data_IF_310359680486
#
_entry.id   IF_310359680486
#
_cell.length_a   1.000
_cell.length_b   1.000
_cell.length_c   1.000
_cell.angle_alpha   90.00
_cell.angle_beta   90.00
_cell.angle_gamma   90.00
#
_symmetry.space_group_name_H-M   'P 1'
#
loop_
_entity.id
_entity.type
_entity.pdbx_description
1 polymer ?
#
# COMPACT_ATOMS: atom_id res chain seq x y z
N UNK A 1 -0.14 4.35 17.78
CA UNK A 1 0.07 5.40 17.39
C UNK A 1 -1.05 5.58 15.56
N UNK A 2 -1.78 6.28 15.94
CA UNK A 2 -2.33 6.55 14.89
C UNK A 2 -1.88 6.53 13.37
N UNK A 3 -2.91 5.70 12.06
CA UNK A 3 -2.09 5.51 11.22
C UNK A 3 -1.81 7.39 10.19
N UNK A 4 -0.70 8.19 9.20
CA UNK A 4 -0.68 8.61 9.08
C UNK A 4 -0.16 8.36 7.45
N UNK A 5 -1.24 9.13 6.35
CA UNK A 5 -0.72 9.30 5.04
C UNK A 5 0.45 10.02 4.91
N UNK A 6 1.65 8.92 4.67
CA UNK A 6 2.56 9.75 4.00
C UNK A 6 2.63 10.56 2.34
N UNK A 7 3.51 11.45 2.31
CA UNK A 7 3.74 11.97 1.37
C UNK A 7 3.91 11.15 0.04
N UNK A 8 3.80 11.13 -1.18
CA UNK A 8 4.30 10.46 -2.56
C UNK A 8 5.33 11.18 -2.45
N UNK A 9 6.67 9.90 -2.29
CA UNK A 9 7.53 10.28 -2.57
C UNK A 9 8.87 11.07 -4.27
N UNK A 10 7.49 11.79 -5.01
CA UNK A 10 7.43 12.42 -6.17
C UNK A 10 6.17 13.30 -6.47
N UNK A 11 6.06 14.27 -7.33
CA UNK A 11 5.50 15.32 -7.51
C UNK A 11 4.14 14.37 -8.36
N UNK A 12 2.27 14.58 -8.24
CA UNK A 12 1.62 13.79 -8.72
C UNK A 12 1.77 13.61 -10.27
N UNK A 13 2.70 14.77 -10.68
CA UNK A 13 2.23 14.89 -12.23
C UNK A 13 3.67 14.12 -12.80
N UNK A 14 4.40 13.40 -11.84
CA UNK A 14 5.80 12.98 -12.33
C UNK A 14 6.04 11.44 -13.18
N UNK A 15 4.69 11.05 -12.62
CA UNK A 15 4.89 9.85 -14.04
C UNK A 15 3.65 9.97 -15.01
N UNK A 16 3.42 11.13 -15.40
CA UNK A 16 2.33 11.43 -16.06
C UNK A 16 2.80 10.62 -17.87
N UNK A 17 4.36 10.82 -18.12
CA UNK A 17 4.63 10.49 -18.87
C UNK A 17 4.60 9.06 -19.34
N UNK A 18 4.81 8.46 -18.19
CA UNK A 18 4.20 6.85 -18.49
C UNK A 18 3.40 6.32 -18.04
N UNK A 19 2.52 7.22 -18.81
CA UNK A 19 0.91 6.73 -18.60
C UNK A 19 0.06 6.56 -17.46
N UNK A 20 0.86 7.43 -16.04
CA UNK A 20 -0.07 7.58 -14.93
C UNK A 20 -0.04 8.87 -14.55
N UNK A 21 -1.43 9.47 -14.83
CA UNK A 21 -1.63 10.76 -14.85
C UNK A 21 -1.55 11.14 -13.24
N UNK A 22 -1.45 12.81 -13.21
CA UNK A 22 -1.72 13.35 -11.75
C UNK A 22 -2.99 13.03 -11.39
N UNK A 23 -3.96 13.29 -11.71
CA UNK A 23 -5.21 12.72 -11.04
C UNK A 23 -5.64 11.41 -11.16
N UNK A 24 -5.12 10.34 -11.52
CA UNK A 24 -4.72 9.31 -11.30
C UNK A 24 -4.42 9.17 -10.12
N UNK A 25 -2.96 9.69 -9.61
CA UNK A 25 -2.31 10.05 -8.51
C UNK A 25 -2.89 10.44 -7.25
N UNK A 26 -4.16 12.10 -7.64
CA UNK A 26 -4.53 12.09 -6.52
C UNK A 26 -5.71 11.30 -6.53
N UNK A 27 -6.55 10.68 -7.32
CA UNK A 27 -7.20 9.86 -6.28
C UNK A 27 -6.84 8.88 -6.20
N UNK A 28 -5.88 8.06 -6.43
CA UNK A 28 -5.25 6.74 -5.81
C UNK A 28 -4.41 6.98 -4.12
N UNK A 29 -3.90 8.09 -3.97
CA UNK A 29 -2.70 8.59 -3.21
C UNK A 29 -4.38 9.33 -2.13
N UNK A 30 -4.65 10.32 -2.55
CA UNK A 30 -5.01 11.47 -1.59
C UNK A 30 -6.95 10.95 -0.97
N UNK A 31 -7.30 10.73 -2.02
CA UNK A 31 -8.80 9.69 -1.54
C UNK A 31 -8.23 8.24 -1.30
N UNK A 32 -8.22 7.44 -1.85
CA UNK A 32 -8.56 6.03 -2.13
C UNK A 32 -6.86 5.42 -0.89
N UNK A 33 -6.07 6.12 -1.20
CA UNK A 33 -5.20 5.45 0.41
C UNK A 33 -5.56 6.14 1.43
N UNK A 34 -5.92 7.36 2.00
CA UNK A 34 -6.37 8.22 2.83
C UNK A 34 -7.29 7.05 3.35
N UNK A 35 -8.40 7.13 2.26
CA UNK A 35 -9.64 5.65 2.83
C UNK A 35 -9.24 5.43 4.39
N UNK A 36 -7.97 4.10 3.50
CA UNK A 36 -8.10 3.19 4.56
C UNK A 36 -7.06 3.82 5.80
N UNK A 37 -6.35 4.81 5.54
CA UNK A 37 -5.77 5.85 6.93
C UNK A 37 -6.88 5.66 7.90
N UNK A 38 -8.15 6.86 7.40
CA UNK A 38 -9.13 7.24 8.32
C UNK A 38 -10.13 6.25 8.87
N UNK A 39 -10.46 5.22 7.98
CA UNK A 39 -10.89 4.23 8.62
C UNK A 39 -10.75 3.68 9.43
N UNK A 40 -9.10 3.28 9.37
CA UNK A 40 -7.80 2.60 10.67
C UNK A 40 -7.92 3.06 11.51
N UNK A 41 -7.73 4.45 11.78
CA UNK A 41 -7.99 5.37 12.89
C UNK A 41 -8.69 5.07 13.36
N UNK A 42 -10.21 5.39 13.19
CA UNK A 42 -11.53 5.31 13.53
C UNK A 42 -11.81 3.57 14.01
N UNK A 43 -11.24 2.85 13.58
CA UNK A 43 -11.45 1.21 14.08
C UNK A 43 -10.03 1.04 15.50
N UNK A 44 -9.59 1.85 15.47
CA UNK A 44 -8.26 1.63 16.05
C UNK A 44 -8.36 2.34 17.82
N UNK A 45 -9.45 3.10 17.59
CA UNK A 45 -9.30 4.79 18.55
C UNK A 45 -10.01 4.00 19.41
N UNK A 46 -9.38 4.14 20.91
CA UNK A 46 -9.98 4.00 22.03
C UNK A 46 -9.60 2.15 22.10
N UNK A 47 -8.98 1.24 21.22
CA UNK A 47 -8.33 0.53 21.69
C UNK A 47 -7.01 0.12 22.05
N UNK A 48 -6.38 -1.35 22.18
CA UNK A 48 -5.31 -1.46 22.59
C UNK A 48 -4.25 -0.95 21.21
N UNK A 49 -5.10 -1.32 20.12
CA UNK A 49 -3.90 -0.71 19.01
C UNK A 49 -3.86 0.60 18.54
N UNK A 50 -3.99 1.21 19.49
CA UNK A 50 -4.26 2.92 19.14
C UNK A 50 -2.58 3.42 19.41
N UNK A 51 -2.56 2.39 20.31
CA UNK A 51 -0.24 2.89 20.88
C UNK A 51 0.27 1.42 19.94
N UNK A 52 -0.01 0.71 18.76
CA UNK A 52 0.73 0.09 18.44
C UNK A 52 1.25 0.47 17.29
N UNK A 53 2.43 -0.22 16.68
CA UNK A 53 2.97 0.37 15.33
C UNK A 53 2.20 -0.47 14.39
N UNK A 54 2.15 0.16 12.81
CA UNK A 54 1.15 -0.34 12.11
C UNK A 54 1.89 -1.94 11.49
N UNK A 55 2.74 -2.51 12.03
CA UNK A 55 3.46 -3.89 11.99
C UNK A 55 3.10 -4.58 13.04
N UNK A 56 3.15 -4.20 13.75
CA UNK A 56 2.15 -4.80 14.99
C UNK A 56 0.39 -5.10 14.90
N UNK A 57 0.23 -4.19 14.64
CA UNK A 57 -1.57 -4.27 14.38
C UNK A 57 -1.48 -5.32 13.30
N UNK A 58 -0.83 -4.70 11.91
CA UNK A 58 -1.38 -5.98 10.67
C UNK A 58 -0.67 -7.37 11.15
N UNK A 59 -0.20 -7.87 12.27
CA UNK A 59 0.69 -8.91 12.51
C UNK A 59 -0.28 -9.53 13.69
N UNK A 60 -1.04 -8.65 14.74
CA UNK A 60 -1.35 -9.10 15.84
C UNK A 60 -3.32 -8.96 15.38
N UNK A 61 -3.84 -8.63 14.26
CA UNK A 61 -4.86 -8.97 13.76
C UNK A 61 -5.51 -9.87 12.64
N UNK A 62 -3.94 -10.33 12.50
CA UNK A 62 -4.21 -11.76 11.02
C UNK A 62 -4.97 -12.80 11.84
N UNK A 63 -5.78 -13.15 10.95
CA UNK A 63 -6.63 -14.62 11.49
C UNK A 63 -7.39 -15.07 9.86
N UNK A 64 -6.48 -16.19 9.63
CA UNK A 64 -6.57 -16.57 8.24
C UNK A 64 -8.16 -17.28 7.65
N UNK A 65 -8.79 -17.59 9.02
CA UNK A 65 -10.00 -17.38 8.91
C UNK A 65 -11.11 -16.62 8.98
N UNK A 66 -10.88 -15.61 8.79
CA UNK A 66 -11.73 -14.28 9.08
C UNK A 66 -11.29 -13.12 8.47
N UNK A 67 -10.09 -13.42 7.67
CA UNK A 67 -9.51 -12.26 7.30
C UNK A 67 -9.88 -10.76 6.32
N UNK A 68 -11.36 -11.16 5.86
CA UNK A 68 -11.80 -10.78 5.17
C UNK A 68 -13.31 -9.70 5.69
N UNK A 69 -13.40 -10.22 7.08
CA UNK A 69 -14.23 -9.92 8.30
C UNK A 69 -13.93 -8.40 8.93
N UNK A 70 -12.54 -8.78 8.95
CA UNK A 70 -11.23 -7.81 9.95
C UNK A 70 -11.60 -6.80 9.41
N UNK A 71 -11.99 -5.86 9.80
CA UNK A 71 -11.81 -4.22 9.73
C UNK A 71 -10.52 -3.39 10.05
N UNK A 72 -9.93 -4.05 10.98
CA UNK A 72 -9.00 -3.46 11.43
C UNK A 72 -7.61 -4.38 10.79
N UNK A 73 -7.36 -5.34 10.44
CA UNK A 73 -6.42 -5.39 9.73
C UNK A 73 -6.48 -5.52 8.30
N UNK A 74 -7.94 -5.33 7.34
CA UNK A 74 -7.90 -4.96 6.26
C UNK A 74 -7.34 -3.11 5.94
N UNK A 75 -7.76 -2.24 6.95
CA UNK A 75 -7.49 -1.57 6.52
C UNK A 75 -5.69 -0.86 7.40
N UNK A 76 -5.44 -1.60 8.30
CA UNK A 76 -3.91 -1.54 8.61
C UNK A 76 -2.53 -2.08 7.41
N UNK A 77 -3.14 -3.45 6.36
CA UNK A 77 -2.47 -4.07 5.90
C UNK A 77 -2.45 -3.41 4.09
N UNK A 78 -3.90 -2.43 4.24
CA UNK A 78 -4.19 -1.86 3.02
C UNK A 78 -3.28 -1.16 3.08
N UNK A 79 -3.12 0.17 3.89
CA UNK A 79 -2.56 1.23 4.01
C UNK A 79 -1.13 0.96 3.71
N UNK A 80 -0.26 0.08 4.94
CA UNK A 80 0.67 -0.59 4.61
C UNK A 80 1.19 -1.00 2.73
N UNK A 81 -0.07 -1.83 2.56
CA UNK A 81 0.43 -2.54 0.71
C UNK A 81 0.85 -0.91 -0.06
N UNK A 82 -0.32 0.34 0.85
CA UNK A 82 -0.07 1.16 -0.50
C UNK A 82 1.10 2.30 -0.42
N UNK A 83 1.77 2.05 0.74
CA UNK A 83 2.86 2.54 1.15
C UNK A 83 4.02 2.41 0.18
N UNK A 84 3.94 1.07 0.48
CA UNK A 84 5.05 0.47 -0.47
C UNK A 84 5.03 0.36 -1.97
N UNK A 85 3.66 0.94 -2.49
CA UNK A 85 3.24 0.64 -3.77
C UNK A 85 4.00 1.95 -4.64
N UNK A 86 3.98 3.17 -3.81
CA UNK A 86 4.46 4.07 -4.05
C UNK A 86 5.86 4.08 -4.28
N UNK A 87 6.69 3.90 -3.32
CA UNK A 87 8.02 3.55 -3.44
C UNK A 87 8.56 2.29 -4.63
N UNK A 88 7.75 1.60 -4.67
CA UNK A 88 8.11 0.62 -6.10
C UNK A 88 8.03 1.53 -7.45
N UNK A 89 7.60 2.77 -7.23
CA UNK A 89 7.29 3.34 -8.62
C UNK A 89 8.38 4.55 -8.71
N UNK A 90 8.81 5.41 -9.54
CA UNK A 90 9.46 6.49 -9.39
C UNK A 90 9.66 7.24 -11.26
N UNK A 91 10.05 8.43 -11.49
CA UNK A 91 10.16 8.84 -12.42
C UNK A 91 11.36 8.19 -13.42
N UNK A 92 12.34 7.25 -12.75
CA UNK A 92 13.79 6.91 -13.70
C UNK A 92 13.01 5.89 -14.41
N UNK A 93 13.99 5.63 -15.21
CA UNK A 93 13.74 4.03 -15.37
C UNK A 93 15.08 3.19 -15.14
N UNK A 94 14.60 1.72 -14.69
CA UNK A 94 15.39 1.06 -14.22
C UNK A 94 15.13 -0.42 -15.37
N UNK A 95 16.48 -0.99 -15.64
CA UNK A 95 16.20 -2.34 -16.32
C UNK A 95 15.95 -3.24 -15.23
N UNK A 96 15.03 -4.41 -15.49
CA UNK A 96 15.13 -5.37 -14.59
C UNK A 96 15.91 -6.31 -14.78
N UNK A 97 16.63 -6.72 -13.24
CA UNK A 97 17.19 -7.99 -13.08
C UNK A 97 16.85 -8.77 -13.80
N UNK A 98 18.16 -9.09 -14.45
CA UNK A 98 18.36 -10.60 -15.44
C UNK A 98 17.75 -11.63 -14.85
N UNK A 99 18.21 -12.02 -13.45
CA UNK A 99 17.00 -13.22 -12.92
C UNK A 99 16.23 -13.06 -12.68
N UNK A 100 15.54 -11.85 -12.06
CA UNK A 100 14.27 -11.77 -12.09
C UNK A 100 13.32 -12.11 -13.42
N UNK A 101 13.95 -11.19 -14.46
CA UNK A 101 13.37 -11.86 -15.35
C UNK A 101 13.13 -12.72 -16.35
N UNK A 102 14.12 -13.67 -15.90
CA UNK A 102 14.40 -15.18 -16.26
C UNK A 102 13.26 -16.07 -15.31
N UNK A 103 13.55 -15.60 -14.22
CA UNK A 103 11.74 -15.94 -13.33
C UNK A 103 10.80 -15.94 -13.30
N UNK A 104 10.01 -14.90 -13.75
CA UNK A 104 8.97 -14.12 -14.52
C UNK A 104 8.45 -15.50 -16.11
N UNK A 105 9.54 -15.02 -16.68
CA UNK A 105 9.45 -15.75 -17.84
C UNK A 105 9.26 -17.36 -17.82
N UNK A 106 10.00 -17.79 -16.83
CA UNK A 106 9.54 -19.07 -16.28
C UNK A 106 8.55 -19.39 -15.94
N UNK A 107 7.81 -19.04 -15.17
CA UNK A 107 6.73 -18.72 -14.12
C UNK A 107 5.93 -18.67 -15.38
N UNK A 108 5.66 -17.68 -16.43
CA UNK A 108 4.84 -17.60 -17.48
C UNK A 108 4.74 -18.12 -18.52
N UNK A 109 5.56 -19.31 -18.47
CA UNK A 109 5.04 -20.37 -19.56
C UNK A 109 4.19 -21.32 -18.80
N UNK A 110 4.35 -21.79 -18.17
CA UNK A 110 3.08 -22.94 -17.04
C UNK A 110 1.81 -22.12 -16.97
N UNK A 111 1.55 -20.58 -17.54
CA UNK A 111 0.07 -20.18 -17.73
C UNK A 111 -0.46 -20.54 -18.93
#
# INVERSE_FOLDING_TARGET
>A
MAFILPDLPYAHDALAEFGMSAETLEYHHDLHHNAYVVNGNKLIAGTEWESKSLEDIIIGTYDAKAVAQNGIFNNASQHWNHMQFWEMMGPGKSAMPSELEAALILSLIHI
#
